data_IF_208106034392
#
_entry.id   IF_208106034392
#
_cell.length_a   1.000
_cell.length_b   1.000
_cell.length_c   1.000
_cell.angle_alpha   90.00
_cell.angle_beta   90.00
_cell.angle_gamma   90.00
#
_symmetry.space_group_name_H-M   'P 1'
#
loop_
_entity.id
_entity.type
_entity.pdbx_description
1 polymer ?
#
# COMPACT_ATOMS: atom_id res chain seq x y z
N UNK A 1 -2.72 11.29 9.39
CA UNK A 1 -2.34 10.23 8.29
C UNK A 1 -3.66 10.72 7.27
N UNK A 2 -3.01 11.15 5.81
CA UNK A 2 -3.75 12.05 5.09
C UNK A 2 -3.97 11.17 3.11
N UNK A 3 -2.99 10.47 3.01
CA UNK A 3 -2.62 9.79 1.89
C UNK A 3 -1.81 8.51 1.96
N UNK A 4 -1.14 7.35 1.05
CA UNK A 4 -0.36 6.19 0.68
C UNK A 4 -0.24 6.41 0.03
N UNK A 5 1.02 5.77 -0.49
CA UNK A 5 1.61 5.05 -1.64
C UNK A 5 2.29 3.61 -1.14
N UNK A 6 2.06 3.02 -2.00
CA UNK A 6 2.88 1.12 -2.16
C UNK A 6 3.95 1.32 -2.70
N UNK A 7 4.46 0.65 -2.46
CA UNK A 7 6.06 -0.10 -3.07
C UNK A 7 5.92 -1.48 -3.28
N UNK A 8 5.75 -1.21 -5.07
CA UNK A 8 5.18 -2.84 -6.00
C UNK A 8 5.82 -3.46 -6.64
N UNK A 9 6.73 -4.45 -6.77
CA UNK A 9 8.03 -5.44 -8.00
C UNK A 9 6.52 -5.29 -9.08
N UNK A 10 6.89 -4.73 -10.05
CA UNK A 10 6.41 -4.72 -11.88
C UNK A 10 5.68 -6.04 -11.81
N UNK A 11 4.69 -6.64 -12.39
CA UNK A 11 4.11 -7.84 -12.97
C UNK A 11 5.68 -8.63 -14.01
N UNK A 12 5.93 -9.74 -13.79
CA UNK A 12 6.98 -10.24 -14.37
C UNK A 12 6.09 -11.66 -15.15
N UNK A 13 6.00 -11.82 -16.05
CA UNK A 13 5.10 -12.59 -16.91
C UNK A 13 4.33 -13.38 -16.03
N UNK A 14 3.58 -15.13 -16.89
CA UNK A 14 2.65 -15.95 -16.54
C UNK A 14 2.57 -16.01 -14.68
N UNK A 15 3.33 -15.52 -14.16
CA UNK A 15 3.62 -16.45 -12.82
C UNK A 15 4.45 -15.46 -11.84
N UNK A 16 4.41 -13.81 -12.12
CA UNK A 16 5.02 -13.61 -10.66
C UNK A 16 3.36 -12.71 -9.95
N UNK A 17 3.35 -12.59 -8.79
CA UNK A 17 2.51 -12.01 -8.10
C UNK A 17 3.06 -10.84 -7.59
N UNK A 18 1.84 -9.64 -8.30
CA UNK A 18 2.56 -7.97 -7.46
C UNK A 18 1.88 -8.33 -6.34
N UNK A 19 3.22 -8.10 -5.27
CA UNK A 19 3.36 -7.90 -3.94
C UNK A 19 3.66 -6.22 -3.45
N UNK A 20 3.18 -5.78 -2.93
CA UNK A 20 3.44 -4.83 -1.76
C UNK A 20 4.66 -4.89 -1.01
N UNK A 21 5.78 -4.27 -1.16
CA UNK A 21 6.91 -4.52 -0.52
C UNK A 21 7.05 -3.39 0.59
N UNK A 22 6.65 -2.23 0.75
CA UNK A 22 7.06 -1.43 1.37
C UNK A 22 5.09 -0.12 1.15
N UNK A 23 5.37 0.65 2.35
CA UNK A 23 4.19 1.41 1.87
C UNK A 23 4.91 3.27 2.81
N UNK A 24 4.36 4.10 2.19
CA UNK A 24 4.92 5.35 2.75
C UNK A 24 3.23 6.31 3.01
N UNK A 25 3.24 6.87 4.26
CA UNK A 25 2.25 7.51 4.46
C UNK A 25 2.42 9.12 4.43
N UNK A 26 1.12 9.98 3.86
CA UNK A 26 1.21 11.32 4.04
C UNK A 26 0.99 11.36 5.71
N UNK A 27 1.33 12.61 6.35
CA UNK A 27 0.43 13.40 7.24
C UNK A 27 0.05 14.27 6.67
N UNK A 28 -0.45 15.04 7.78
CA UNK A 28 -1.56 16.33 7.29
C UNK A 28 -0.51 17.45 7.35
N UNK A 29 0.29 17.46 7.99
CA UNK A 29 1.58 18.36 8.34
C UNK A 29 2.99 18.43 7.03
N UNK A 30 2.42 17.83 6.25
CA UNK A 30 3.51 17.23 4.85
C UNK A 30 4.67 16.74 5.46
N UNK A 31 4.42 16.07 6.28
CA UNK A 31 5.37 14.83 6.12
C UNK A 31 5.19 13.80 5.59
N UNK A 32 5.92 13.18 5.52
CA UNK A 32 6.17 11.55 5.22
C UNK A 32 6.56 10.29 6.01
N UNK A 33 6.07 9.56 6.33
CA UNK A 33 6.45 8.71 7.05
C UNK A 33 7.10 7.27 5.89
N UNK A 34 7.88 7.38 5.81
CA UNK A 34 8.28 6.02 5.80
C UNK A 34 7.91 4.51 6.02
N UNK A 35 7.55 3.44 5.34
CA UNK A 35 7.90 2.47 6.22
C UNK A 35 8.88 1.35 6.89
N UNK A 36 9.29 0.41 6.72
CA UNK A 36 10.04 -0.47 6.97
C UNK A 36 10.57 -1.65 6.12
N UNK A 37 9.64 -1.55 5.01
CA UNK A 37 9.80 -2.31 4.40
C UNK A 37 10.99 -2.81 3.03
N UNK A 38 10.71 -3.94 2.40
CA UNK A 38 11.80 -4.25 1.53
C UNK A 38 12.16 -2.73 -0.01
N UNK A 39 13.27 -2.91 -0.12
CA UNK A 39 13.74 -1.64 -1.44
C UNK A 39 13.46 -2.79 -2.29
N UNK A 40 12.66 -3.64 -2.64
CA UNK A 40 12.50 -4.17 -4.04
C UNK A 40 11.39 -3.30 -4.55
N UNK A 41 10.72 -3.36 -5.55
CA UNK A 41 10.16 -2.86 -6.80
C UNK A 41 9.87 -0.81 -7.11
N UNK A 42 9.19 -0.62 -7.48
CA UNK A 42 9.04 0.89 -7.71
C UNK A 42 7.89 1.49 -6.99
N UNK A 43 7.97 2.50 -6.35
CA UNK A 43 6.86 3.53 -5.93
C UNK A 43 5.19 3.75 -6.60
N UNK A 44 4.58 3.50 -6.20
CA UNK A 44 3.20 3.85 -7.18
C UNK A 44 3.01 5.19 -6.97
N UNK A 45 1.74 6.03 -7.38
CA UNK A 45 1.22 6.85 -7.44
C UNK A 45 0.79 7.04 -5.75
N UNK A 46 0.57 8.40 -5.23
CA UNK A 46 -0.14 8.67 -4.08
C UNK A 46 -1.15 8.40 -4.67
N UNK A 47 -2.44 8.14 -3.30
CA UNK A 47 -3.60 7.92 -3.20
C UNK A 47 -4.17 9.17 -3.46
N UNK A 48 -5.71 9.42 -4.01
CA UNK A 48 -6.49 10.51 -3.56
C UNK A 48 -6.03 10.67 -2.05
N UNK A 49 -5.63 12.22 -2.00
CA UNK A 49 -5.66 12.45 -0.31
C UNK A 49 -7.05 12.36 0.24
N UNK A 50 -7.61 12.08 2.16
CA UNK A 50 -8.72 12.23 2.18
C UNK A 50 -8.80 13.94 2.15
N UNK A 51 -10.08 14.54 2.24
CA UNK A 51 -10.37 15.69 2.04
C UNK A 51 -9.93 16.61 3.31
N UNK A 52 -9.97 18.37 3.21
CA UNK A 52 -9.73 19.06 3.99
C UNK A 52 -10.02 18.93 5.21
N UNK A 53 -9.11 18.52 6.67
CA UNK A 53 -9.65 18.34 8.15
C UNK A 53 -10.34 17.10 7.92
N UNK A 54 -10.03 16.13 6.97
CA UNK A 54 -10.31 14.68 7.76
C UNK A 54 -9.03 14.07 7.55
N UNK A 55 -8.53 12.69 8.39
CA UNK A 55 -7.78 12.11 8.57
C UNK A 55 -8.69 10.89 7.99
N UNK A 56 -7.27 9.68 7.67
CA UNK A 56 -7.59 8.08 7.68
C UNK A 56 -8.01 7.35 8.90
N UNK A 57 -9.19 7.01 8.88
CA UNK A 57 -9.76 5.98 10.03
C UNK A 57 -9.85 4.87 9.76
N UNK A 58 -9.86 4.35 8.56
CA UNK A 58 -9.59 2.83 8.04
C UNK A 58 -8.84 2.51 6.93
N UNK A 59 -8.46 1.30 6.95
CA UNK A 59 -8.17 0.54 5.44
C UNK A 59 -8.42 -1.25 5.43
N UNK A 60 -8.33 -1.35 4.68
CA UNK A 60 -9.41 -2.33 3.24
C UNK A 60 -7.59 -2.64 2.74
N UNK A 61 -7.26 -4.10 3.06
CA UNK A 61 -6.29 -4.77 1.97
C UNK A 61 -7.22 -6.08 1.39
N UNK A 62 -6.44 -6.25 0.19
CA UNK A 62 -6.55 -7.02 -0.69
C UNK A 62 -4.80 -7.99 -0.55
N UNK A 63 -5.47 -9.18 0.43
CA UNK A 63 -4.30 -9.93 0.07
C UNK A 63 -4.55 -11.21 -0.82
N UNK A 64 -3.70 -12.15 -1.15
CA UNK A 64 -3.61 -13.14 -2.25
C UNK A 64 -4.69 -14.32 -1.49
N UNK A 65 -5.54 -14.64 -2.24
CA UNK A 65 -5.64 -16.38 -1.82
C UNK A 65 -4.36 -16.89 -1.39
N UNK A 66 -4.31 -17.87 0.18
CA UNK A 66 -3.34 -19.11 0.45
C UNK A 66 -3.48 -20.05 -1.44
N UNK A 67 -2.43 -20.19 -1.20
CA UNK A 67 -1.85 -21.37 -2.16
C UNK A 67 -1.75 -22.29 -1.42
N UNK A 68 -1.91 -23.50 -2.18
CA UNK A 68 -1.44 -24.66 -1.35
C UNK A 68 0.33 -25.66 -1.49
N UNK A 69 0.89 -24.61 -0.22
CA UNK A 69 2.66 -25.39 -0.10
C UNK A 69 3.51 -24.16 -0.34
N UNK A 70 3.27 -23.12 -0.70
CA UNK A 70 4.12 -21.46 -0.93
C UNK A 70 3.97 -20.83 0.21
N UNK A 71 4.37 -20.32 0.54
CA UNK A 71 4.04 -18.62 1.31
C UNK A 71 3.49 -17.55 0.78
N UNK A 72 2.21 -17.74 0.48
CA UNK A 72 0.92 -17.51 -0.44
C UNK A 72 0.31 -15.93 0.43
N UNK A 73 1.38 -15.64 1.17
CA UNK A 73 0.22 -14.28 1.28
C UNK A 73 0.96 -12.62 1.48
N UNK A 74 1.13 -12.54 0.21
CA UNK A 74 1.39 -11.06 -0.19
C UNK A 74 -0.09 -10.15 -0.56
N UNK A 75 0.54 -8.71 0.40
CA UNK A 75 -0.28 -7.69 0.35
C UNK A 75 -0.35 -6.97 -1.34
N UNK A 76 -1.91 -7.26 -1.96
CA UNK A 76 -1.66 -6.49 -3.73
C UNK A 76 -1.80 -5.25 -3.43
N UNK A 77 -2.79 -5.26 -2.46
CA UNK A 77 -3.30 -3.75 -2.38
C UNK A 77 -4.04 -3.06 -1.63
N UNK A 78 -4.19 -1.75 -1.31
CA UNK A 78 -4.64 -0.93 0.00
C UNK A 78 -5.76 0.30 -0.65
N UNK A 79 -6.79 0.21 0.40
CA UNK A 79 -7.50 0.97 0.14
C UNK A 79 -7.89 1.70 1.60
N UNK A 80 -7.72 3.20 1.33
CA UNK A 80 -8.19 4.22 3.26
C UNK A 80 -9.46 4.38 3.01
N UNK A 81 -10.22 4.87 4.05
CA UNK A 81 -11.24 5.38 4.56
C UNK A 81 -11.04 6.71 5.19
N UNK A 82 -11.57 7.96 4.91
CA UNK A 82 -11.22 9.25 5.48
C UNK A 82 -12.60 9.58 6.56
N UNK A 83 -12.21 10.07 7.47
CA UNK A 83 -13.04 10.28 8.65
C UNK A 83 -13.14 12.20 8.76
N UNK A 84 -13.94 12.38 9.34
CA UNK A 84 -13.49 13.96 10.37
C UNK A 84 -13.58 13.59 11.51
#
# INVERSE_FOLDING_TARGET
LTSFRLRVEAPRGLWDDTAANDLEAACSDGQVLAGGGGPRGAWGNWSLPCPRGRGVCGLRTRLEPPQRGSDDTALNSAQLFCCA
#
